data_IF_573576404109
#
_entry.id   IF_573576404109
#
_cell.length_a   1.000
_cell.length_b   1.000
_cell.length_c   1.000
_cell.angle_alpha   90.00
_cell.angle_beta   90.00
_cell.angle_gamma   90.00
#
_symmetry.space_group_name_H-M   'P 1'
#
loop_
_entity.id
_entity.type
_entity.pdbx_description
1 polymer ?
#
# COMPACT_ATOMS: atom_id res chain seq x y z
N UNK A 1 5.58 -11.79 18.65
CA UNK A 1 4.98 -11.64 17.04
C UNK A 1 5.79 -10.33 16.60
N UNK A 2 5.75 -11.48 15.28
CA UNK A 2 5.97 -9.77 14.11
C UNK A 2 4.89 -8.64 14.11
N UNK A 3 5.13 -7.30 14.51
CA UNK A 3 4.49 -6.19 13.81
C UNK A 3 4.27 -5.45 12.83
N UNK A 4 3.57 -5.20 12.30
CA UNK A 4 3.61 -4.63 10.58
C UNK A 4 2.12 -3.42 11.28
N UNK A 5 3.14 -2.44 10.84
CA UNK A 5 2.17 -1.05 11.02
C UNK A 5 1.85 -0.61 9.60
N UNK A 6 0.45 -0.88 8.64
CA UNK A 6 0.20 -0.19 7.43
C UNK A 6 -0.23 0.87 7.55
N UNK A 7 0.57 1.34 6.84
CA UNK A 7 0.32 3.31 6.38
C UNK A 7 -0.11 3.56 4.95
N UNK A 8 -1.38 4.07 4.53
CA UNK A 8 -1.56 4.13 3.40
C UNK A 8 -3.33 4.89 3.01
N UNK A 9 -3.55 5.02 2.15
CA UNK A 9 -4.39 5.54 1.81
C UNK A 9 -6.19 4.57 2.01
N UNK A 10 -7.34 4.79 1.13
CA UNK A 10 -8.29 4.43 0.80
C UNK A 10 -8.46 2.78 0.72
N UNK A 11 -7.16 2.72 -0.22
CA UNK A 11 -6.89 1.19 -0.16
C UNK A 11 -6.25 0.12 0.75
N UNK A 12 -5.88 0.83 1.92
CA UNK A 12 -5.30 0.23 3.11
C UNK A 12 -6.58 0.14 3.68
N UNK A 13 -6.93 1.10 4.04
CA UNK A 13 -8.17 1.32 5.27
C UNK A 13 -9.32 -0.04 4.55
N UNK A 14 -9.31 -0.03 3.52
CA UNK A 14 -10.33 -1.35 2.85
C UNK A 14 -11.85 -0.54 2.76
N UNK A 15 -11.56 0.87 2.19
CA UNK A 15 -12.83 1.42 1.58
C UNK A 15 -13.90 0.35 1.18
N UNK A 16 -15.50 0.37 1.31
CA UNK A 16 -16.33 -0.16 0.86
C UNK A 16 -16.31 -1.64 1.34
N UNK A 17 -15.49 -2.35 2.32
CA UNK A 17 -15.61 -3.47 2.96
C UNK A 17 -16.06 -3.08 4.27
N UNK A 18 -16.08 -4.18 5.44
CA UNK A 18 -16.19 -4.29 6.53
C UNK A 18 -14.22 -4.38 6.68
N UNK A 19 -14.20 -3.71 7.97
CA UNK A 19 -12.33 -3.77 8.65
C UNK A 19 -12.15 -6.00 8.27
N UNK A 20 -12.59 -6.56 9.32
CA UNK A 20 -11.98 -7.91 8.56
C UNK A 20 -12.30 -8.00 7.33
N UNK A 21 -12.68 -7.89 6.37
CA UNK A 21 -12.73 -8.38 5.16
C UNK A 21 -11.41 -7.10 4.24
N UNK A 22 -11.21 -6.55 5.09
CA UNK A 22 -9.62 -5.06 4.68
C UNK A 22 -8.14 -6.30 4.77
N UNK A 23 -7.68 -6.56 3.71
CA UNK A 23 -6.35 -6.83 3.18
C UNK A 23 -5.37 -6.99 4.52
N UNK A 24 -5.20 -6.55 5.39
CA UNK A 24 -4.56 -6.22 6.33
C UNK A 24 -4.99 -7.23 7.47
N UNK A 25 -6.48 -7.37 8.04
CA UNK A 25 -7.09 -8.17 8.62
C UNK A 25 -7.44 -9.32 8.23
N UNK A 26 -6.68 -9.95 6.83
CA UNK A 26 -7.12 -11.26 6.08
C UNK A 26 -5.08 -11.79 7.00
N UNK A 27 -4.52 -10.71 6.00
CA UNK A 27 -3.22 -11.48 6.60
C UNK A 27 -2.71 -11.33 7.93
N UNK A 28 -3.12 -10.71 9.11
CA UNK A 28 -3.47 -11.22 10.30
C UNK A 28 -3.92 -12.26 10.45
N UNK A 29 -4.93 -12.63 10.18
CA UNK A 29 -5.40 -14.28 10.64
C UNK A 29 -5.03 -15.74 9.52
N UNK A 30 -4.19 -15.24 8.43
CA UNK A 30 -3.94 -15.88 8.02
C UNK A 30 -2.47 -16.67 8.18
N UNK A 31 -1.58 -15.43 8.52
CA UNK A 31 -0.14 -15.30 9.07
C UNK A 31 -0.14 -15.55 10.58
N UNK A 32 -0.61 -15.18 11.36
CA UNK A 32 -0.70 -15.57 12.92
C UNK A 32 0.48 -14.20 13.18
N UNK A 33 0.47 -13.21 12.17
CA UNK A 33 1.36 -11.73 12.63
C UNK A 33 0.19 -10.94 13.24
N UNK A 34 0.69 -9.33 13.66
CA UNK A 34 0.11 -8.34 13.95
C UNK A 34 -0.23 -7.14 12.59
N UNK A 35 -1.34 -7.12 12.03
CA UNK A 35 -1.23 -5.95 10.96
C UNK A 35 -1.89 -4.64 11.65
N UNK A 36 -1.05 -3.55 12.31
CA UNK A 36 -2.18 -2.50 12.48
C UNK A 36 -2.35 -1.44 11.04
N UNK A 37 -3.47 -1.40 10.60
CA UNK A 37 -3.90 -0.90 10.07
C UNK A 37 -4.25 0.48 10.12
N UNK A 38 -3.11 1.54 9.41
CA UNK A 38 -3.74 3.08 9.69
C UNK A 38 -3.55 3.32 7.95
N UNK A 39 -4.67 2.89 7.75
CA UNK A 39 -4.91 3.53 6.22
C UNK A 39 -6.21 4.46 6.57
N UNK A 40 -6.25 5.86 6.04
CA UNK A 40 -7.20 6.73 5.55
C UNK A 40 -7.76 7.17 4.44
N UNK A 41 -8.93 6.83 4.50
CA UNK A 41 -9.64 7.30 3.19
C UNK A 41 -9.32 8.93 2.64
N UNK A 42 -9.14 9.06 1.01
CA UNK A 42 -8.51 10.03 0.47
C UNK A 42 -7.41 10.50 0.71
N UNK A 43 -6.17 10.01 2.02
CA UNK A 43 -5.10 10.86 1.99
C UNK A 43 -4.03 10.30 0.74
N UNK A 44 -3.04 11.45 1.00
CA UNK A 44 -2.10 11.62 -0.04
C UNK A 44 -0.38 11.46 0.75
N UNK A 45 0.87 11.11 0.45
CA UNK A 45 1.46 10.63 0.45
C UNK A 45 2.12 12.16 1.60
N UNK A 46 1.54 13.33 1.43
CA UNK A 46 2.03 14.85 2.55
C UNK A 46 1.27 14.16 3.65
N UNK A 47 -0.28 13.97 3.70
CA UNK A 47 -0.95 13.43 4.42
C UNK A 47 -0.29 12.21 5.78
N UNK A 48 -0.41 11.12 5.22
CA UNK A 48 0.45 10.26 5.27
C UNK A 48 2.43 10.23 6.15
N UNK A 49 3.02 11.61 5.47
CA UNK A 49 3.97 11.89 6.27
C UNK A 49 3.81 12.74 7.15
N UNK A 50 2.91 13.73 7.57
CA UNK A 50 2.28 14.36 8.57
C UNK A 50 2.10 13.32 9.65
N UNK A 51 1.47 12.57 9.72
CA UNK A 51 1.14 11.64 10.70
C UNK A 51 2.00 10.39 11.44
N UNK A 52 3.14 10.37 10.09
CA UNK A 52 4.31 9.35 10.33
C UNK A 52 4.58 8.58 11.63
N UNK A 53 4.89 10.30 12.48
CA UNK A 53 5.36 9.65 13.79
C UNK A 53 3.99 9.07 14.99
N UNK A 54 3.40 9.62 14.73
CA UNK A 54 2.00 8.98 15.18
C UNK A 54 1.55 8.08 15.42
N UNK A 55 1.43 7.61 13.80
CA UNK A 55 0.97 6.32 13.11
C UNK A 55 1.55 5.05 13.26
N UNK A 56 3.34 5.38 13.14
CA UNK A 56 3.82 4.73 12.68
C UNK A 56 4.80 4.34 14.23
N UNK A 57 5.68 5.42 14.43
CA UNK A 57 7.13 5.88 15.35
C UNK A 57 6.59 5.59 16.76
N UNK A 58 5.58 5.69 16.83
CA UNK A 58 4.99 5.39 18.84
C UNK A 58 4.41 4.25 18.47
N UNK A 59 4.14 3.12 17.77
CA UNK A 59 3.70 2.04 17.97
C UNK A 59 4.90 1.50 17.91
N UNK A 60 5.89 1.01 17.56
CA UNK A 60 7.57 0.88 18.20
C UNK A 60 7.66 -0.56 16.87
N UNK A 61 6.92 -0.91 15.67
CA UNK A 61 6.36 -1.83 15.47
C UNK A 61 7.83 -2.63 14.54
N UNK A 62 7.91 -3.96 14.19
CA UNK A 62 9.31 -4.36 13.56
C UNK A 62 9.35 -3.60 12.03
N UNK A 63 8.49 -3.54 11.63
CA UNK A 63 8.04 -3.25 10.17
C UNK A 63 6.96 -2.40 9.73
N UNK A 64 7.05 -1.16 9.00
CA UNK A 64 6.43 -0.48 8.36
C UNK A 64 5.73 -0.69 6.70
N UNK A 65 4.41 -1.18 6.59
CA UNK A 65 4.04 -0.75 5.13
C UNK A 65 3.35 0.13 4.63
N UNK A 66 4.18 1.12 3.69
CA UNK A 66 3.66 1.91 3.49
C UNK A 66 3.07 2.24 1.78
N UNK A 67 1.91 2.10 1.45
CA UNK A 67 1.43 2.06 0.04
C UNK A 67 0.42 3.75 0.08
N UNK A 68 1.07 4.55 -1.07
CA UNK A 68 0.28 5.77 -1.36
C UNK A 68 0.73 6.05 -2.47
N UNK A 69 0.09 7.67 -2.92
CA UNK A 69 0.63 8.23 -3.96
C UNK A 69 -0.48 7.93 -4.99
N UNK A 70 -1.47 7.06 -4.96
CA UNK A 70 -2.76 7.01 -5.64
C UNK A 70 -3.37 8.33 -5.95
N UNK A 71 -4.05 9.33 -4.65
CA UNK A 71 -4.66 10.05 -4.77
C UNK A 71 -3.74 11.28 -5.16
N UNK A 72 -2.62 11.35 -4.50
CA UNK A 72 -1.53 12.26 -5.47
C UNK A 72 -1.80 12.81 -6.80
N UNK A 73 -1.55 11.24 -7.56
CA UNK A 73 -1.91 11.41 -9.09
C UNK A 73 -2.82 11.95 -9.30
N UNK A 74 -4.06 11.61 -8.87
CA UNK A 74 -5.27 12.08 -9.08
C UNK A 74 -5.73 13.54 -8.95
N UNK A 75 -4.79 13.84 -7.56
CA UNK A 75 -4.79 15.47 -7.70
C UNK A 75 -3.85 16.15 -8.48
N UNK A 76 -2.89 15.67 -9.68
CA UNK A 76 -2.23 16.07 -10.06
C UNK A 76 -0.56 16.46 -10.11
N UNK A 77 -0.67 15.49 -8.17
CA UNK A 77 1.33 16.05 -7.55
C UNK A 77 1.80 15.33 -8.54
N UNK A 78 3.00 15.88 -8.47
CA UNK A 78 4.33 15.12 -9.34
C UNK A 78 4.51 14.36 -8.85
N UNK A 79 5.21 13.18 -9.78
CA UNK A 79 5.57 11.99 -8.93
C UNK A 79 6.96 12.38 -8.32
N UNK A 80 7.78 13.40 -8.27
CA UNK A 80 8.73 13.83 -7.81
C UNK A 80 8.72 14.27 -6.17
N UNK A 81 7.59 14.87 -6.37
CA UNK A 81 7.35 14.99 -4.94
C UNK A 81 6.63 14.16 -4.26
N UNK A 82 5.84 13.16 -4.43
CA UNK A 82 5.12 11.91 -4.45
C UNK A 82 6.66 11.13 -3.27
N UNK A 83 7.70 10.86 -4.10
CA UNK A 83 8.10 10.26 -4.41
C UNK A 83 9.78 10.41 -2.94
N UNK A 84 9.45 11.83 -3.31
CA UNK A 84 10.32 12.80 -1.38
C UNK A 84 9.34 12.35 -0.78
N UNK A 85 8.31 12.57 -0.38
CA UNK A 85 7.49 12.69 0.70
C UNK A 85 7.65 10.83 1.16
N UNK A 86 7.57 10.01 -0.10
CA UNK A 86 8.35 8.35 0.03
C UNK A 86 9.42 8.80 1.05
N UNK A 87 10.47 8.65 0.67
CA UNK A 87 11.78 9.15 1.49
C UNK A 87 12.07 9.90 2.24
N UNK A 88 11.21 10.66 2.68
CA UNK A 88 11.43 11.46 4.56
C UNK A 88 10.30 10.41 5.27
N UNK A 89 9.61 9.51 4.70
CA UNK A 89 8.93 8.76 5.50
C UNK A 89 9.94 7.57 5.87
N UNK A 90 10.98 6.94 4.59
CA UNK A 90 11.87 5.88 4.97
C UNK A 90 12.74 6.54 6.03
N UNK A 91 13.13 7.92 5.75
CA UNK A 91 14.43 8.59 6.76
C UNK A 91 14.17 8.09 8.09
N UNK A 92 12.55 8.50 8.44
CA UNK A 92 11.91 8.77 9.55
C UNK A 92 11.82 7.03 10.15
N UNK A 93 11.41 5.81 9.44
CA UNK A 93 11.27 4.83 9.93
C UNK A 93 13.17 4.23 10.15
N UNK A 94 13.90 4.64 9.38
CA UNK A 94 15.23 3.70 9.69
C UNK A 94 15.66 4.67 10.95
N UNK A 95 15.47 5.97 11.06
CA UNK A 95 15.74 6.67 12.14
C UNK A 95 15.23 6.03 13.56
N UNK A 96 13.90 4.98 13.36
CA UNK A 96 13.08 4.35 14.33
C UNK A 96 13.46 3.15 14.74
N UNK A 97 14.91 2.43 13.58
CA UNK A 97 15.11 1.21 13.63
C UNK A 97 13.89 0.70 12.98
N UNK A 98 13.03 0.84 12.48
CA UNK A 98 11.95 0.22 11.73
C UNK A 98 12.21 -0.19 10.34
N UNK A 99 11.83 -1.46 9.98
CA UNK A 99 12.29 -2.16 8.46
C UNK A 99 11.37 -1.28 7.78
N UNK A 100 11.19 -1.07 6.20
CA UNK A 100 10.03 -0.51 5.12
C UNK A 100 9.97 -1.39 4.77
N UNK A 101 8.62 -1.67 4.42
CA UNK A 101 8.10 -2.56 2.84
C UNK A 101 7.23 -1.38 2.08
N UNK A 102 7.45 -1.27 0.91
CA UNK A 102 6.84 -0.67 -0.11
C UNK A 102 5.77 -1.19 -0.67
N UNK A 103 4.68 -0.28 -0.78
CA UNK A 103 3.14 -0.89 -1.39
C UNK A 103 3.16 -0.48 -2.94
N UNK A 104 3.31 -0.94 -4.17
CA UNK A 104 2.93 -0.38 -5.36
C UNK A 104 1.58 -0.47 -5.63
N UNK A 105 0.90 0.68 -5.56
CA UNK A 105 -0.73 -0.05 -5.49
C UNK A 105 -1.22 -0.60 -6.74
N UNK A 106 -2.07 -0.85 -6.29
CA UNK A 106 -3.11 -1.76 -7.71
C UNK A 106 -3.46 -0.78 -9.20
N UNK A 107 -3.22 -0.87 -10.23
CA UNK A 107 -2.95 -0.26 -11.41
C UNK A 107 -4.41 0.22 -11.36
N UNK A 108 -4.64 1.55 -11.86
CA UNK A 108 -5.98 2.26 -12.30
C UNK A 108 -5.93 2.66 -13.60
N UNK A 109 -7.14 3.39 -14.44
CA UNK A 109 -6.98 3.72 -15.50
C UNK A 109 -7.11 4.94 -15.54
N UNK A 110 -5.76 5.57 -14.86
CA UNK A 110 -5.96 7.05 -14.91
C UNK A 110 -4.33 7.49 -15.66
N UNK A 111 -4.69 8.68 -16.22
CA UNK A 111 -3.66 9.45 -17.08
C UNK A 111 -2.14 10.05 -16.13
N UNK A 112 -1.06 9.15 -16.49
CA UNK A 112 -0.31 9.92 -15.30
C UNK A 112 0.19 8.13 -14.43
N UNK A 113 -0.77 7.51 -14.14
CA UNK A 113 -0.76 6.59 -13.05
C UNK A 113 0.44 5.08 -13.19
N UNK A 114 0.12 4.57 -14.34
CA UNK A 114 1.21 3.92 -14.82
C UNK A 114 2.75 4.63 -15.02
N UNK A 115 2.96 5.48 -15.14
CA UNK A 115 4.85 6.69 -15.34
C UNK A 115 4.69 6.61 -13.31
N UNK A 116 4.10 6.86 -12.77
CA UNK A 116 4.18 7.10 -11.22
C UNK A 116 4.57 5.53 -10.75
N UNK A 117 4.04 4.86 -10.91
CA UNK A 117 3.93 3.21 -10.34
C UNK A 117 5.46 2.86 -11.53
N UNK A 118 5.93 2.97 -12.24
CA UNK A 118 7.24 2.15 -13.23
C UNK A 118 7.98 2.86 -12.13
N UNK A 119 8.16 4.27 -11.84
CA UNK A 119 9.10 5.20 -11.41
C UNK A 119 9.35 4.84 -9.89
N UNK A 120 7.99 4.52 -9.29
CA UNK A 120 8.11 3.99 -7.68
C UNK A 120 8.89 2.48 -7.67
N UNK A 121 8.47 1.73 -8.77
CA UNK A 121 9.15 0.36 -8.62
C UNK A 121 10.68 0.24 -9.24
N UNK A 122 10.73 1.41 -9.51
CA UNK A 122 12.55 1.50 -9.81
C UNK A 122 13.02 2.66 -8.97
N UNK A 123 12.61 3.31 -8.12
CA UNK A 123 12.85 3.68 -6.92
C UNK A 123 13.27 2.51 -5.98
N UNK A 124 12.22 1.70 -5.86
CA UNK A 124 12.36 0.75 -4.82
C UNK A 124 13.78 -0.03 -5.51
N UNK A 125 13.76 -0.51 -6.32
CA UNK A 125 14.74 -1.48 -7.46
C UNK A 125 16.38 -0.66 -6.89
N UNK A 126 16.83 0.77 -6.94
CA UNK A 126 17.82 1.45 -6.95
C UNK A 126 18.10 1.42 -5.80
N UNK A 127 16.89 1.97 -4.64
CA UNK A 127 17.40 2.29 -3.28
C UNK A 127 17.95 0.53 -2.57
N UNK A 128 17.66 -0.69 -3.11
CA UNK A 128 17.39 -1.92 -2.66
C UNK A 128 16.19 -2.01 -1.71
N UNK A 129 15.13 -1.12 -1.75
CA UNK A 129 13.96 -1.50 -0.88
C UNK A 129 12.88 -2.65 -0.75
N UNK A 130 12.40 -3.39 0.16
CA UNK A 130 11.49 -3.99 -0.38
C UNK A 130 10.64 -3.95 -0.22
N UNK A 131 9.85 -4.02 -1.87
CA UNK A 131 8.29 -3.97 -1.85
C UNK A 131 7.20 -5.42 -2.30
N UNK A 132 6.42 -4.26 -2.70
CA UNK A 132 5.12 -5.85 -3.10
C UNK A 132 4.35 -4.75 -4.06
N UNK A 133 4.48 -5.41 -5.65
CA UNK A 133 3.96 -4.88 -6.67
C UNK A 133 2.42 -5.84 -6.69
N UNK A 134 1.60 -4.79 -5.89
CA UNK A 134 0.21 -4.93 -6.76
C UNK A 134 -0.18 -4.56 -7.95
N UNK A 135 0.19 -3.69 -8.76
CA UNK A 135 0.13 -3.07 -10.15
C UNK A 135 -0.13 -4.51 -10.60
N UNK A 136 1.05 -5.22 -10.93
CA UNK A 136 1.40 -5.68 -12.06
C UNK A 136 1.18 -7.25 -11.16
N UNK A 137 0.76 -7.83 -10.23
CA UNK A 137 0.15 -8.91 -9.25
C UNK A 137 -1.28 -9.06 -9.52
N UNK A 138 -1.75 -7.96 -8.68
CA UNK A 138 -3.35 -7.72 -9.13
C UNK A 138 -3.97 -8.03 -10.37
N UNK A 139 -5.04 -9.04 -10.93
CA UNK A 139 -5.06 -9.12 -12.15
C UNK A 139 -6.26 -8.27 -12.37
N UNK A 140 -5.78 -6.92 -13.07
CA UNK A 140 -7.16 -5.98 -13.90
C UNK A 140 -7.16 -6.58 -15.43
N UNK A 141 -8.14 -7.44 -15.27
CA UNK A 141 -8.93 -7.98 -16.48
C UNK A 141 -10.06 -7.07 -16.40
N UNK A 142 -10.23 -6.19 -17.35
CA UNK A 142 -11.74 -5.57 -17.85
C UNK A 142 -12.28 -6.59 -18.35
N UNK A 143 -13.27 -7.17 -17.87
CA UNK A 143 -14.12 -7.76 -18.68
C UNK A 143 -15.12 -7.34 -20.03
N UNK A 144 -15.13 -7.23 -21.09
CA UNK A 144 -16.10 -6.60 -21.97
C UNK A 144 -17.69 -6.54 -21.69
N UNK A 145 -17.56 -7.03 -20.13
CA UNK A 145 -18.96 -6.29 -19.12
C UNK A 145 -18.72 -5.32 -18.41
N UNK A 146 -17.77 -4.82 -18.71
CA UNK A 146 -17.46 -3.16 -17.24
C UNK A 146 -16.73 -3.61 -16.49
N UNK A 147 -17.24 -3.78 -14.93
CA UNK A 147 -16.21 -3.54 -13.96
C UNK A 147 -15.59 -5.28 -13.63
N UNK A 148 -14.35 -5.23 -13.36
CA UNK A 148 -13.99 -6.39 -12.71
C UNK A 148 -14.53 -6.66 -11.51
N UNK A 149 -14.94 -8.28 -11.23
CA UNK A 149 -14.87 -8.60 -10.28
C UNK A 149 -14.35 -7.99 -8.75
N UNK A 150 -13.01 -7.37 -8.76
CA UNK A 150 -12.06 -7.10 -7.95
C UNK A 150 -12.47 -6.01 -7.94
N UNK A 151 -12.96 -5.20 -8.06
CA UNK A 151 -12.98 -4.11 -8.18
C UNK A 151 -14.22 -3.09 -7.74
N UNK A 152 -14.86 -2.45 -6.97
CA UNK A 152 -16.02 -2.08 -6.47
C UNK A 152 -16.23 -0.83 -7.90
N UNK A 153 -15.76 -0.24 -8.07
CA UNK A 153 -15.92 1.19 -8.81
C UNK A 153 -14.19 1.08 -9.71
N UNK A 154 -13.85 2.12 -10.37
CA UNK A 154 -12.53 2.17 -11.00
C UNK A 154 -11.42 2.45 -10.27
N UNK A 155 -11.19 2.04 -9.25
CA UNK A 155 -10.45 2.24 -7.68
C UNK A 155 -10.11 1.74 -6.82
N UNK A 156 -11.54 1.06 -6.11
CA UNK A 156 -11.46 0.67 -5.05
C UNK A 156 -11.61 -1.13 -5.10
N UNK A 157 -11.14 -1.73 -4.29
CA UNK A 157 -10.96 -3.47 -4.33
C UNK A 157 -12.54 -3.73 -4.04
N UNK A 158 -13.12 -4.73 -4.08
CA UNK A 158 -14.08 -5.46 -3.82
C UNK A 158 -13.56 -6.56 -2.34
N UNK A 159 -14.86 -7.19 -1.70
CA UNK A 159 -14.30 -7.99 -0.99
C UNK A 159 -13.55 -9.26 -1.46
N UNK A 160 -13.44 -9.66 -2.20
CA UNK A 160 -12.52 -10.86 -3.11
C UNK A 160 -11.19 -9.98 -3.68
N UNK A 161 -10.94 -8.56 -4.10
CA UNK A 161 -9.64 -7.84 -4.43
C UNK A 161 -9.26 -7.89 -3.34
N UNK A 162 -9.84 -7.34 -1.74
CA UNK A 162 -9.31 -7.63 -0.80
C UNK A 162 -8.37 -8.81 -0.56
N UNK A 163 -9.07 -9.89 -1.01
CA UNK A 163 -8.28 -11.28 -0.13
C UNK A 163 -6.76 -11.66 -1.58
N UNK A 164 -7.38 -11.33 -2.34
CA UNK A 164 -6.50 -11.35 -3.94
C UNK A 164 -5.00 -10.46 -2.86
N UNK A 165 -4.84 -9.19 -2.64
CA UNK A 165 -4.15 -8.29 -2.06
C UNK A 165 -3.59 -9.19 -1.01
N UNK A 166 -4.39 -9.69 0.09
CA UNK A 166 -3.98 -10.24 1.01
C UNK A 166 -2.64 -11.77 0.83
N UNK A 167 -3.49 -12.60 -0.47
CA UNK A 167 -2.38 -13.61 -0.90
C UNK A 167 -1.39 -13.26 -1.55
N UNK A 168 -1.07 -12.04 -2.46
CA UNK A 168 -0.14 -11.20 -2.49
C UNK A 168 0.86 -11.07 -1.46
N UNK A 169 0.38 -10.53 -0.47
CA UNK A 169 1.52 -9.93 0.50
C UNK A 169 1.64 -11.32 1.07
N UNK A 170 0.89 -12.24 1.58
CA UNK A 170 1.36 -13.29 2.27
C UNK A 170 2.53 -14.10 1.74
N UNK A 171 2.70 -14.26 0.20
CA UNK A 171 3.41 -14.91 -0.19
C UNK A 171 4.44 -14.07 -0.27
N UNK A 172 4.55 -13.11 -0.22
CA UNK A 172 6.03 -11.95 -0.41
C UNK A 172 6.42 -12.01 0.84
N UNK A 173 5.66 -12.33 1.96
CA UNK A 173 6.22 -12.44 3.48
C UNK A 173 6.57 -13.97 3.87
N UNK A 174 5.95 -15.08 2.81
CA UNK A 174 6.99 -16.25 3.31
C UNK A 174 8.09 -16.63 2.20
N UNK A 175 8.04 -15.54 1.18
CA UNK A 175 9.42 -15.36 0.29
C UNK A 175 10.77 -14.78 1.26
N UNK A 176 10.52 -14.36 2.48
CA UNK A 176 11.01 -13.81 3.11
C UNK A 176 11.72 -13.86 4.57
N UNK A 177 10.76 -15.07 4.98
CA UNK A 177 11.16 -15.09 6.10
C UNK A 177 11.79 -16.51 6.50
#
# INVERSE_FOLDING_TARGET
>A
MKTIVCIGDSLTFGYGVHAKDAWPHIVTEEMGITMINRGENGDTTAGMLSRFYEDVVLERPDRVFLMGGTNDIMMGVSVDFILENISLMLDKAKLAGIEAIIGVPPGINFKGFKAFTDRLIKYCQTEKLDYVDFEHLYPVRMSLRGYSRLYSDNLHPTKEGHHVMAEIFCKFLKERC
#
